data_IF_699347795838
#
_entry.id   IF_699347795838
#
_cell.length_a   1.000
_cell.length_b   1.000
_cell.length_c   1.000
_cell.angle_alpha   90.00
_cell.angle_beta   90.00
_cell.angle_gamma   90.00
#
_symmetry.space_group_name_H-M   'P 1'
#
loop_
_entity.id
_entity.type
_entity.pdbx_description
1 polymer ?
#
# COMPACT_ATOMS: atom_id res chain seq x y z
N UNK A 1 4.74 -2.09 -18.76
CA UNK A 1 5.30 -2.73 -17.33
C UNK A 1 3.79 -3.00 -16.54
N UNK A 2 4.03 -4.30 -15.74
CA UNK A 2 3.00 -4.71 -14.79
C UNK A 2 3.24 -3.94 -13.37
N UNK A 3 2.52 -2.50 -12.87
CA UNK A 3 3.01 -2.11 -11.73
C UNK A 3 1.96 -2.98 -10.29
N UNK A 4 2.23 -2.57 -9.80
CA UNK A 4 1.43 -3.18 -8.10
C UNK A 4 1.64 -1.57 -7.30
N UNK A 5 0.38 -1.12 -6.79
CA UNK A 5 0.81 -0.21 -6.62
C UNK A 5 0.26 -0.51 -4.78
N UNK A 6 0.52 -0.26 -3.91
CA UNK A 6 0.07 -0.53 -2.06
C UNK A 6 0.33 0.82 -1.61
N UNK A 7 -1.34 0.80 -1.31
CA UNK A 7 -1.86 2.08 -0.64
C UNK A 7 -2.80 1.66 0.90
N UNK A 8 -2.86 2.00 1.58
CA UNK A 8 -4.15 2.16 2.49
C UNK A 8 -5.32 2.55 2.55
N UNK A 9 -5.29 3.76 1.56
CA UNK A 9 -6.24 4.56 0.75
C UNK A 9 -6.93 4.39 -0.26
N UNK A 10 -7.58 4.46 -0.84
CA UNK A 10 -8.45 4.50 -2.57
C UNK A 10 -9.44 4.62 -2.67
N UNK A 11 -10.04 5.98 -3.15
CA UNK A 11 -11.37 6.14 -3.56
C UNK A 11 -12.02 5.02 -3.68
N UNK A 12 -13.35 4.59 -2.45
CA UNK A 12 -14.30 5.84 -2.36
C UNK A 12 -13.98 5.80 -1.05
N UNK A 13 -12.41 5.22 -0.53
CA UNK A 13 -11.91 5.41 0.84
C UNK A 13 -10.98 6.83 0.83
N UNK A 14 -11.60 8.41 1.72
CA UNK A 14 -10.13 9.32 1.22
C UNK A 14 -9.76 9.59 2.59
N UNK A 15 -8.96 9.46 3.35
CA UNK A 15 -8.58 9.90 4.90
C UNK A 15 -7.80 11.44 4.76
N UNK A 16 -7.42 11.10 3.39
CA UNK A 16 -6.00 12.30 3.44
C UNK A 16 -6.07 12.62 1.54
N UNK A 17 -4.75 13.27 1.60
CA UNK A 17 -4.19 13.28 -0.14
C UNK A 17 -3.67 12.07 -0.55
N UNK A 18 -3.63 10.89 -0.38
CA UNK A 18 -2.95 9.73 -0.68
C UNK A 18 -3.48 8.83 -1.37
N UNK A 19 -5.04 9.09 -0.80
CA UNK A 19 -6.04 8.29 -2.19
C UNK A 19 -6.36 9.22 -4.14
N UNK A 20 -6.42 10.71 -3.40
CA UNK A 20 -6.10 11.36 -4.51
C UNK A 20 -4.68 11.01 -5.63
N UNK A 21 -3.90 10.68 -4.97
CA UNK A 21 -2.54 11.07 -5.68
C UNK A 21 -2.27 9.45 -6.47
N UNK A 22 -2.80 8.15 -5.43
CA UNK A 22 -2.45 7.52 -6.09
C UNK A 22 -3.73 6.86 -7.50
N UNK A 23 -4.89 7.64 -7.12
CA UNK A 23 -5.79 7.24 -7.85
C UNK A 23 -5.71 7.95 -9.22
N UNK A 24 -4.64 9.38 -9.10
CA UNK A 24 -4.58 10.13 -10.16
C UNK A 24 -3.32 9.47 -11.27
N UNK A 25 -2.32 9.03 -10.30
CA UNK A 25 -1.39 8.51 -10.96
C UNK A 25 -1.72 7.21 -11.46
N UNK A 26 -2.38 6.11 -10.98
CA UNK A 26 -3.03 5.01 -11.65
C UNK A 26 -3.63 5.38 -12.79
N UNK A 27 -4.46 6.06 -12.94
CA UNK A 27 -4.93 6.34 -14.34
C UNK A 27 -3.90 6.90 -15.26
N UNK A 28 -3.08 7.56 -14.77
CA UNK A 28 -2.18 8.24 -15.79
C UNK A 28 -1.29 6.98 -16.31
N UNK A 29 -0.51 6.44 -15.49
CA UNK A 29 -0.15 5.32 -15.90
C UNK A 29 -0.81 4.05 -16.88
N UNK A 30 -2.28 3.97 -16.41
CA UNK A 30 -2.67 3.42 -17.87
C UNK A 30 -2.78 3.95 -18.95
N UNK A 31 -3.18 5.23 -18.71
CA UNK A 31 -2.79 5.95 -20.11
C UNK A 31 -1.79 5.90 -20.66
N UNK A 32 -0.74 5.43 -20.29
CA UNK A 32 1.05 5.86 -20.66
C UNK A 32 1.38 4.23 -21.06
N UNK A 33 -0.06 3.26 -21.02
CA UNK A 33 0.33 1.79 -21.37
C UNK A 33 0.77 0.85 -20.84
N UNK A 34 0.51 1.26 -19.32
CA UNK A 34 0.33 0.37 -18.32
C UNK A 34 0.15 -0.45 -17.78
N UNK A 35 0.08 -1.63 -17.15
CA UNK A 35 -1.30 -2.56 -16.02
C UNK A 35 -0.82 -2.24 -15.09
N UNK A 36 -1.66 -1.78 -14.23
CA UNK A 36 -1.67 -1.04 -12.63
C UNK A 36 -3.10 -2.08 -11.64
N UNK A 37 -2.47 -2.58 -11.39
CA UNK A 37 -3.23 -3.25 -10.14
C UNK A 37 -2.75 -2.80 -8.50
N UNK A 38 -4.00 -2.07 -8.08
CA UNK A 38 -4.30 -1.04 -6.91
C UNK A 38 -4.42 -2.74 -5.91
N UNK A 39 -4.07 -2.50 -4.82
CA UNK A 39 -4.10 -3.16 -3.55
C UNK A 39 -4.44 -2.22 -2.23
N UNK A 40 -5.60 -2.13 -1.88
CA UNK A 40 -6.05 -1.26 -0.81
C UNK A 40 -6.72 -1.72 0.53
N UNK A 41 -7.08 -1.52 1.54
CA UNK A 41 -7.58 -1.50 2.68
C UNK A 41 -9.38 -1.47 1.79
N UNK A 42 -10.08 -2.37 2.64
CA UNK A 42 -11.80 -2.33 2.06
C UNK A 42 -12.56 -1.62 3.31
N UNK A 43 -13.15 -0.40 2.81
CA UNK A 43 -13.93 0.24 3.87
C UNK A 43 -15.33 0.24 3.30
N UNK A 44 -16.25 -0.34 4.29
CA UNK A 44 -17.48 0.13 4.14
C UNK A 44 -18.00 -1.17 3.13
N UNK A 45 -19.41 -0.55 2.75
CA UNK A 45 -19.88 -1.74 1.85
C UNK A 45 -19.73 -1.51 0.09
N UNK A 46 -18.27 -1.80 0.00
CA UNK A 46 -17.69 -1.46 -1.39
C UNK A 46 -16.98 -3.09 -1.43
N UNK A 47 -17.34 -3.29 -3.03
CA UNK A 47 -16.44 -4.63 -3.58
C UNK A 47 -15.36 -4.60 -3.36
N UNK A 48 -14.88 -5.98 -3.05
CA UNK A 48 -13.51 -6.59 -3.04
C UNK A 48 -12.61 -6.29 -4.97
N UNK A 49 -12.97 -6.75 -5.16
CA UNK A 49 -12.93 -5.89 -7.14
C UNK A 49 -13.44 -5.34 -8.09
N UNK A 50 -12.63 -4.36 -8.24
CA UNK A 50 -13.12 -3.10 -9.30
C UNK A 50 -12.57 -3.25 -10.31
N UNK A 51 -12.93 -2.77 -11.73
CA UNK A 51 -11.95 -2.03 -12.55
C UNK A 51 -12.66 -0.43 -12.74
N UNK A 52 -11.59 0.16 -11.93
CA UNK A 52 -11.46 1.64 -11.97
C UNK A 52 -11.38 2.58 -13.65
N UNK A 53 -11.90 2.37 -14.27
CA UNK A 53 -11.22 2.51 -15.64
C UNK A 53 -9.82 2.41 -16.35
N UNK A 54 -9.43 1.00 -16.45
CA UNK A 54 -8.76 0.12 -16.55
C UNK A 54 -7.29 -0.17 -15.46
N UNK A 55 -7.68 0.30 -14.34
CA UNK A 55 -6.96 0.08 -13.33
C UNK A 55 -7.47 -1.46 -12.33
N UNK A 56 -7.14 -1.91 -12.14
CA UNK A 56 -7.38 -3.03 -11.35
C UNK A 56 -7.57 -2.68 -9.97
N UNK A 57 -8.36 -3.00 -9.16
CA UNK A 57 -8.85 -2.23 -7.83
C UNK A 57 -9.09 -3.78 -6.92
N UNK A 58 -8.02 -4.24 -6.48
CA UNK A 58 -8.24 -5.40 -4.92
C UNK A 58 -8.38 -4.81 -3.37
N UNK A 59 -9.42 -4.81 -2.74
CA UNK A 59 -9.87 -4.24 -1.16
C UNK A 59 -9.33 -5.45 -0.42
N UNK A 60 -9.09 -6.11 0.21
CA UNK A 60 -8.68 -6.45 1.89
C UNK A 60 -8.82 -5.89 3.01
N UNK A 61 -9.75 -6.68 3.25
CA UNK A 61 -10.15 -6.76 4.88
C UNK A 61 -8.69 -7.07 5.95
N UNK A 62 -9.43 -6.45 7.15
CA UNK A 62 -8.96 -6.49 8.06
C UNK A 62 -10.03 -7.80 9.04
N UNK A 63 -9.02 -9.04 9.58
CA UNK A 63 -10.04 -10.22 10.19
C UNK A 63 -10.01 -9.53 11.57
N UNK A 64 -9.64 -9.39 12.20
CA UNK A 64 -9.85 -8.91 13.72
C UNK A 64 -10.66 -7.57 13.45
N UNK A 65 -11.86 -7.50 14.50
CA UNK A 65 -13.11 -6.79 14.29
C UNK A 65 -12.63 -5.22 15.74
N UNK A 66 -11.55 -5.88 16.03
CA UNK A 66 -11.30 -5.15 17.28
C UNK A 66 -9.48 -4.94 17.26
N UNK A 67 -9.07 -4.14 16.49
CA UNK A 67 -7.71 -4.35 16.78
C UNK A 67 -6.82 -3.58 18.05
N UNK A 68 -6.02 -3.86 18.91
CA UNK A 68 -5.77 -3.26 20.16
C UNK A 68 -5.78 -1.56 20.17
N UNK A 69 -4.79 -1.52 18.92
CA UNK A 69 -4.40 -0.75 18.57
C UNK A 69 -4.11 -0.26 17.28
N UNK A 70 -3.72 0.85 16.86
CA UNK A 70 -3.25 1.25 15.14
C UNK A 70 -2.40 0.57 14.60
N UNK A 71 -0.98 0.36 15.36
CA UNK A 71 -0.37 -1.03 14.67
C UNK A 71 -0.46 -2.16 14.55
N UNK A 72 -0.93 -2.86 14.96
CA UNK A 72 -1.88 -3.95 15.10
C UNK A 72 -3.16 -4.03 13.70
N UNK A 73 -3.67 -2.69 13.68
CA UNK A 73 -3.83 -2.83 12.67
C UNK A 73 -3.79 -2.66 11.28
N UNK A 74 -2.39 -2.17 11.03
CA UNK A 74 -1.62 -2.01 9.67
C UNK A 74 -1.06 -3.32 9.59
N UNK A 75 -0.57 -4.06 10.83
CA UNK A 75 0.41 -5.46 11.13
C UNK A 75 -1.10 -6.06 10.22
N UNK A 76 -1.84 -6.26 10.75
CA UNK A 76 -3.16 -7.11 9.89
C UNK A 76 -3.32 -6.60 8.35
N UNK A 77 -3.19 -5.32 7.92
CA UNK A 77 -2.92 -4.73 6.68
C UNK A 77 -2.32 -5.12 5.48
N UNK A 78 -1.23 -5.33 6.46
CA UNK A 78 0.47 -5.54 5.71
C UNK A 78 -0.02 -6.88 5.32
N UNK A 79 -0.04 -8.08 5.91
CA UNK A 79 -0.58 -9.54 5.93
C UNK A 79 -2.18 -9.56 4.97
N UNK A 80 -2.53 -8.58 5.13
CA UNK A 80 -4.22 -9.25 4.02
C UNK A 80 -3.52 -8.86 2.67
N UNK A 81 -2.85 -7.41 2.43
CA UNK A 81 -2.17 -7.24 1.23
C UNK A 81 -1.03 -8.16 0.40
N UNK A 82 0.07 -8.73 1.64
CA UNK A 82 0.82 -9.88 1.00
C UNK A 82 -0.03 -10.96 0.89
N UNK A 83 -1.11 -11.60 1.44
CA UNK A 83 -1.79 -12.65 0.62
C UNK A 83 -2.20 -12.61 -0.37
N UNK A 84 -2.81 -11.25 -0.52
CA UNK A 84 -3.27 -10.72 -2.26
C UNK A 84 -2.67 -10.89 -3.41
N UNK A 85 -1.66 -10.23 -3.03
CA UNK A 85 -0.44 -10.07 -3.44
C UNK A 85 0.16 -11.39 -4.32
N UNK A 86 0.48 -12.14 -3.55
CA UNK A 86 0.48 -13.63 -3.47
C UNK A 86 -0.25 -14.22 -4.71
N UNK A 87 -1.31 -14.24 -4.39
CA UNK A 87 -2.71 -14.82 -5.26
C UNK A 87 -2.67 -14.68 -6.55
N UNK A 88 -2.38 -13.04 -6.66
CA UNK A 88 -2.44 -12.12 -7.41
C UNK A 88 -0.94 -12.61 -8.86
N UNK A 89 0.07 -13.03 -7.83
CA UNK A 89 1.78 -13.03 -8.33
C UNK A 89 1.65 -14.49 -9.21
N UNK A 90 0.53 -15.70 -8.20
CA UNK A 90 0.59 -16.90 -8.54
C UNK A 90 -0.24 -17.24 -9.82
N UNK A 91 -1.60 -16.30 -9.91
CA UNK A 91 -2.47 -16.25 -11.36
C UNK A 91 -2.24 -15.64 -12.14
N UNK A 92 -1.47 -14.42 -12.57
CA UNK A 92 -1.35 -13.31 -13.49
C UNK A 92 0.49 -13.12 -13.60
N UNK A 93 1.42 -13.89 -12.75
CA UNK A 93 2.88 -13.84 -13.13
C UNK A 93 3.18 -12.54 -12.05
N UNK A 94 4.32 -12.38 -11.93
CA UNK A 94 5.26 -11.32 -10.97
C UNK A 94 5.17 -9.75 -11.68
N UNK A 95 4.96 -8.92 -10.85
CA UNK A 95 4.84 -7.40 -11.10
C UNK A 95 6.48 -7.03 -11.62
N UNK A 96 6.34 -6.11 -12.28
CA UNK A 96 7.77 -5.51 -12.86
C UNK A 96 8.28 -4.49 -11.36
N UNK A 97 7.67 -4.00 -10.99
CA UNK A 97 7.74 -3.20 -9.88
C UNK A 97 6.63 -2.90 -8.70
N UNK A 98 6.68 -2.68 -7.59
CA UNK A 98 6.24 -1.92 -6.30
C UNK A 98 5.74 -1.07 -5.89
N UNK A 99 5.42 -0.63 -6.55
CA UNK A 99 4.52 0.96 -5.92
C UNK A 99 4.24 1.26 -4.43
N UNK A 100 5.27 1.56 -3.25
CA UNK A 100 4.44 1.67 -2.05
C UNK A 100 3.98 2.96 -1.64
N UNK A 101 2.73 2.96 -1.43
CA UNK A 101 2.45 4.52 -0.64
C UNK A 101 2.44 4.85 0.48
N UNK A 102 2.95 5.87 1.17
CA UNK A 102 3.68 5.61 2.86
C UNK A 102 4.24 4.61 3.36
N UNK A 103 4.43 4.61 4.78
CA UNK A 103 5.24 3.61 5.72
C UNK A 103 4.21 2.77 6.24
N UNK A 104 2.53 2.50 5.79
CA UNK A 104 1.88 1.78 6.65
C UNK A 104 1.88 0.51 5.53
N UNK A 105 2.41 0.53 4.55
CA UNK A 105 2.50 -1.27 3.74
C UNK A 105 3.76 -1.29 3.98
N UNK A 106 4.81 -0.89 4.32
CA UNK A 106 6.42 -1.23 4.46
C UNK A 106 6.54 -2.69 4.42
N UNK A 107 5.53 -3.50 5.15
CA UNK A 107 6.28 -5.05 5.45
C UNK A 107 5.60 -5.61 4.32
N UNK A 108 4.58 -5.58 4.02
CA UNK A 108 4.08 -6.46 2.33
C UNK A 108 4.79 -5.44 1.36
N UNK A 109 5.46 -4.42 0.74
CA UNK A 109 6.22 -4.24 0.12
C UNK A 109 7.48 -4.63 0.23
N UNK A 110 8.44 -4.79 1.42
CA UNK A 110 9.56 -5.56 1.26
C UNK A 110 9.66 -6.96 1.72
N UNK A 111 8.26 -7.42 2.04
CA UNK A 111 8.58 -9.21 1.80
C UNK A 111 8.21 -9.43 0.68
N UNK A 112 7.72 -8.92 -0.15
CA UNK A 112 7.64 -9.10 -1.78
C UNK A 112 8.74 -9.47 -2.62
N UNK A 113 9.73 -7.65 -2.21
CA UNK A 113 10.86 -7.50 -2.71
C UNK A 113 11.67 -8.55 -2.14
N UNK A 114 11.73 -9.27 -1.45
CA UNK A 114 12.64 -9.74 -1.31
C UNK A 114 12.33 -11.41 -1.40
N UNK A 115 10.85 -11.88 -1.31
CA UNK A 115 10.30 -13.00 -1.51
C UNK A 115 10.71 -13.42 -3.64
N UNK A 116 10.45 -12.41 -4.52
CA UNK A 116 10.35 -12.54 -5.45
C UNK A 116 11.13 -11.33 -6.20
N UNK A 117 11.95 -10.53 -5.77
CA UNK A 117 13.20 -9.64 -6.38
C UNK A 117 12.47 -8.62 -6.55
N UNK A 118 11.57 -8.45 -6.87
CA UNK A 118 10.47 -6.86 -7.11
C UNK A 118 11.35 -5.81 -6.50
N UNK A 119 11.39 -5.06 -7.64
CA UNK A 119 12.15 -3.57 -6.88
C UNK A 119 11.08 -2.56 -6.49
N UNK A 120 11.17 -2.05 -6.05
CA UNK A 120 10.21 -0.36 -4.96
C UNK A 120 10.65 0.84 -5.52
N UNK A 121 9.47 1.30 -5.72
CA UNK A 121 9.47 3.16 -5.44
C UNK A 121 8.07 2.82 -4.36
N UNK A 122 8.98 3.97 -3.64
CA UNK A 122 8.55 4.84 -2.18
C UNK A 122 8.14 6.17 -2.57
N UNK A 123 6.90 6.53 -2.22
CA UNK A 123 6.53 7.96 -1.79
C UNK A 123 5.61 7.86 -0.51
N UNK A 124 6.77 8.65 0.08
CA UNK A 124 6.62 9.17 1.81
C UNK A 124 5.52 10.28 1.07
N UNK A 125 4.66 10.47 1.72
CA UNK A 125 3.46 11.38 1.27
C UNK A 125 3.75 12.59 2.58
N UNK A 126 4.67 12.16 3.42
CA UNK A 126 4.67 13.11 5.11
C UNK A 126 5.72 12.05 6.16
N UNK A 127 6.60 12.93 6.31
CA UNK A 127 7.27 12.15 7.45
C UNK A 127 6.91 12.69 8.77
N UNK A 128 7.07 11.48 9.78
CA UNK A 128 6.85 11.58 11.19
C UNK A 128 7.66 12.30 11.94
N UNK A 129 8.67 12.63 11.79
CA UNK A 129 9.57 13.61 12.34
C UNK A 129 9.19 15.23 11.78
N UNK A 130 8.66 15.01 10.53
CA UNK A 130 8.27 16.14 9.57
C UNK A 130 7.11 17.08 10.33
N UNK A 131 5.98 15.90 10.54
CA UNK A 131 4.47 16.34 11.04
C UNK A 131 4.38 17.18 12.64
N UNK A 132 5.87 16.52 13.17
CA UNK A 132 6.13 16.39 14.73
C UNK A 132 7.18 17.70 14.96
N UNK A 133 7.83 18.08 14.18
CA UNK A 133 9.15 18.78 14.08
C UNK A 133 9.82 18.16 15.28
N UNK A 134 10.20 16.68 14.86
CA UNK A 134 10.81 15.74 15.65
C UNK A 134 9.71 14.60 16.23
N UNK A 135 11.00 13.64 16.60
CA UNK A 135 10.20 12.54 17.37
C UNK A 135 10.30 12.63 19.04
N UNK A 136 9.24 12.33 19.69
CA UNK A 136 8.87 12.65 20.73
C UNK A 136 8.88 11.74 21.99
N UNK A 137 7.84 10.43 20.92
CA UNK A 137 7.64 9.34 21.70
C UNK A 137 7.73 7.89 21.32
N UNK A 138 7.72 6.95 21.58
CA UNK A 138 7.87 5.51 21.15
C UNK A 138 6.80 5.36 20.10
N UNK A 139 5.57 5.58 19.60
CA UNK A 139 4.89 5.70 18.41
C UNK A 139 5.09 6.10 17.77
N UNK A 140 5.90 7.19 17.70
CA UNK A 140 6.33 8.21 16.51
C UNK A 140 7.45 7.45 16.25
N UNK A 141 8.52 7.40 17.19
CA UNK A 141 9.84 6.77 16.93
C UNK A 141 9.63 5.01 15.61
N UNK A 142 8.22 4.37 16.42
CA UNK A 142 7.72 2.91 15.24
C UNK A 142 8.01 3.40 13.81
N UNK A 143 6.91 4.48 13.87
CA UNK A 143 6.55 5.50 12.68
C UNK A 143 7.57 5.30 11.99
N UNK A 144 8.30 6.41 11.92
CA UNK A 144 9.92 7.11 11.60
C UNK A 144 10.80 5.69 11.51
N UNK A 145 11.36 4.70 11.79
CA UNK A 145 11.70 3.59 12.24
C UNK A 145 11.24 2.43 10.57
N UNK A 146 9.39 2.39 10.53
CA UNK A 146 9.44 1.80 9.59
C UNK A 146 9.01 2.71 8.26
N UNK A 147 9.47 4.04 8.17
CA UNK A 147 9.54 4.96 7.07
C UNK A 147 10.73 4.50 6.74
N UNK A 148 11.87 4.52 7.30
CA UNK A 148 12.93 4.26 7.19
C UNK A 148 13.59 2.95 6.36
N UNK A 149 12.62 1.76 7.26
CA UNK A 149 12.81 0.33 6.40
C UNK A 149 12.15 0.48 5.06
N UNK A 150 11.37 1.02 4.85
CA UNK A 150 11.04 1.48 3.18
C UNK A 150 11.76 1.63 2.87
N UNK A 151 12.59 2.33 2.87
CA UNK A 151 13.64 3.57 1.88
C UNK A 151 15.23 2.94 1.83
N UNK A 152 15.10 2.22 3.15
CA UNK A 152 16.81 1.11 3.36
C UNK A 152 16.75 -0.22 2.26
N UNK A 153 18.05 -0.72 1.44
CA UNK A 153 17.98 -1.90 0.89
C UNK A 153 18.10 -2.96 1.70
#
# INVERSE_FOLDING_TARGET
MKILMLTWEYPPRIVGGIARVVHDLSKRLIKDGHEVTVITYKEGNVPYYENDKGVEVYRVDNYMINPNNFIDWIMQLNFNMLAKANELIDKKGKFDVIHAHDWLVTYSAKTLKNSYGIPIVSTIHATEAGRNSGIHDEGQRYVNDTEWLLTYE
#
